data_IF_929541992331
#
_entry.id   IF_929541992331
#
_cell.length_a   1.000
_cell.length_b   1.000
_cell.length_c   1.000
_cell.angle_alpha   90.00
_cell.angle_beta   90.00
_cell.angle_gamma   90.00
#
_symmetry.space_group_name_H-M   'P 1'
#
loop_
_entity.id
_entity.type
_entity.pdbx_description
1 polymer ?
#
# COMPACT_ATOMS: atom_id res chain seq x y z
N UNK A 1 15.57 1.02 13.28
CA UNK A 1 14.64 1.28 12.21
C UNK A 1 14.22 3.29 12.66
N UNK A 2 13.86 3.28 13.61
CA UNK A 2 13.53 4.85 13.87
C UNK A 2 14.47 5.27 14.34
N UNK A 3 15.70 5.32 15.07
CA UNK A 3 16.89 6.31 15.10
C UNK A 3 17.76 6.41 13.86
N UNK A 4 17.59 5.49 12.42
CA UNK A 4 18.27 6.21 11.22
C UNK A 4 17.04 6.44 10.24
N UNK A 5 15.70 6.54 11.04
CA UNK A 5 15.00 7.23 9.81
C UNK A 5 15.06 8.61 10.50
N UNK A 6 15.37 8.96 11.46
CA UNK A 6 15.27 10.68 11.79
C UNK A 6 16.41 11.11 11.85
N UNK A 7 17.62 10.02 11.84
CA UNK A 7 18.91 10.69 11.41
C UNK A 7 18.99 11.06 9.71
N UNK A 8 18.36 10.38 8.84
CA UNK A 8 18.26 10.68 7.54
C UNK A 8 17.41 12.15 7.58
N UNK A 9 16.13 11.91 7.96
CA UNK A 9 15.40 13.24 7.95
C UNK A 9 15.89 14.24 8.07
N UNK A 10 16.81 14.58 8.92
CA UNK A 10 17.29 15.27 9.39
C UNK A 10 18.43 16.01 8.79
N UNK A 11 19.33 15.37 7.93
CA UNK A 11 19.98 15.24 7.09
C UNK A 11 19.61 15.96 5.93
N UNK A 12 18.42 15.54 5.38
CA UNK A 12 17.73 15.93 4.21
C UNK A 12 17.23 17.28 4.13
N UNK A 13 16.75 17.56 5.49
CA UNK A 13 16.09 19.18 5.49
C UNK A 13 17.40 20.31 5.66
N UNK A 14 18.50 19.76 6.62
CA UNK A 14 19.47 20.75 6.61
C UNK A 14 20.44 20.91 5.55
N UNK A 15 20.35 19.86 4.07
CA UNK A 15 20.64 20.26 3.22
C UNK A 15 19.67 21.00 2.14
N UNK A 16 18.86 21.55 2.61
CA UNK A 16 17.50 21.51 1.52
C UNK A 16 17.11 20.71 0.60
N UNK A 17 17.05 19.41 0.18
CA UNK A 17 16.76 18.50 -0.58
C UNK A 17 15.03 18.52 -0.97
N UNK A 18 14.99 19.29 -1.09
CA UNK A 18 13.33 19.38 -1.28
C UNK A 18 12.63 19.79 -2.66
N UNK A 19 14.04 19.03 -3.79
CA UNK A 19 13.15 19.31 -5.25
C UNK A 19 11.88 17.75 -5.37
N UNK A 20 11.27 18.43 -6.54
CA UNK A 20 10.26 17.38 -6.70
C UNK A 20 10.42 15.75 -7.27
N UNK A 21 11.88 15.65 -8.21
CA UNK A 21 12.38 14.90 -8.28
C UNK A 21 12.66 14.48 -6.95
N UNK A 22 13.05 14.87 -5.93
CA UNK A 22 13.84 13.87 -4.86
C UNK A 22 12.41 13.17 -4.14
N UNK A 23 11.57 14.09 -4.12
CA UNK A 23 10.27 13.74 -3.42
C UNK A 23 9.87 12.12 -4.10
N UNK A 24 9.58 11.98 -5.33
CA UNK A 24 9.52 11.02 -6.56
C UNK A 24 10.58 10.00 -5.95
N UNK A 25 12.00 10.20 -5.82
CA UNK A 25 12.93 9.01 -5.41
C UNK A 25 12.59 8.49 -3.96
N UNK A 26 12.00 9.63 -3.08
CA UNK A 26 11.95 9.53 -2.48
C UNK A 26 10.89 8.41 -1.73
N UNK A 27 9.52 8.67 -2.58
CA UNK A 27 8.38 7.85 -2.37
C UNK A 27 8.66 6.37 -3.40
N UNK A 28 9.57 6.21 -4.20
CA UNK A 28 9.70 4.98 -4.68
C UNK A 28 10.97 4.22 -4.08
N UNK A 29 11.80 4.85 -2.89
CA UNK A 29 12.49 4.24 -2.69
C UNK A 29 12.03 3.69 -1.03
N UNK A 30 11.00 4.28 -0.45
CA UNK A 30 10.25 3.84 0.47
C UNK A 30 9.26 2.49 0.02
N UNK A 31 8.76 2.55 -1.42
CA UNK A 31 8.40 1.43 -1.71
C UNK A 31 9.15 0.04 -1.51
N UNK A 32 10.14 0.33 -2.23
CA UNK A 32 11.30 -0.58 -2.71
C UNK A 32 11.94 -1.59 -1.20
N UNK A 33 11.90 -0.01 -0.44
CA UNK A 33 11.85 -1.02 1.07
C UNK A 33 11.30 -1.72 1.60
N UNK A 34 9.50 -1.63 1.27
CA UNK A 34 8.14 -1.98 1.92
C UNK A 34 8.42 -3.60 1.03
N UNK A 35 8.43 -3.79 -0.11
CA UNK A 35 8.81 -4.74 -0.69
C UNK A 35 9.42 -5.53 -0.52
N UNK A 36 11.28 -5.01 -0.52
CA UNK A 36 12.06 -6.15 -0.13
C UNK A 36 12.21 -6.28 1.67
N UNK A 37 11.63 -5.51 2.66
CA UNK A 37 11.20 -6.22 4.00
C UNK A 37 9.92 -7.27 4.08
N UNK A 38 9.11 -7.07 3.42
CA UNK A 38 8.11 -8.03 3.03
C UNK A 38 8.58 -9.84 2.07
N UNK A 39 9.38 -9.40 1.38
CA UNK A 39 10.06 -10.42 0.96
C UNK A 39 10.68 -11.27 1.91
N UNK A 40 11.60 -10.64 2.39
CA UNK A 40 12.53 -10.87 3.26
C UNK A 40 11.80 -11.86 4.97
N UNK A 41 11.15 -11.22 4.92
CA UNK A 41 9.65 -11.51 5.55
C UNK A 41 9.02 -13.06 5.42
N UNK A 42 9.64 -13.37 4.01
CA UNK A 42 8.59 -14.80 3.65
C UNK A 42 7.52 -14.73 2.67
N UNK A 43 6.80 -13.32 2.72
CA UNK A 43 5.94 -13.07 1.98
C UNK A 43 6.09 -13.17 0.29
N UNK A 44 6.00 -14.02 0.08
CA UNK A 44 5.85 -15.06 -1.70
C UNK A 44 5.01 -14.20 -2.46
N UNK A 45 5.04 -14.78 -3.86
CA UNK A 45 3.97 -13.87 -4.93
C UNK A 45 3.61 -12.51 -4.94
N UNK A 46 4.73 -11.86 -4.74
CA UNK A 46 4.65 -10.60 -4.44
C UNK A 46 4.08 -9.44 -5.92
N UNK A 47 2.90 -9.09 -5.89
CA UNK A 47 2.58 -8.38 -7.47
C UNK A 47 3.04 -7.20 -7.09
N UNK A 48 4.56 -5.86 -7.45
CA UNK A 48 3.92 -4.60 -7.09
C UNK A 48 3.80 -3.86 -8.51
N UNK A 49 3.47 -2.72 -8.60
CA UNK A 49 2.78 -1.80 -9.51
C UNK A 49 2.35 -2.54 -10.55
N UNK A 50 0.70 -3.48 -9.54
CA UNK A 50 -0.34 -4.25 -10.44
C UNK A 50 -1.47 -3.33 -10.60
N UNK A 51 -2.03 -4.08 -11.92
CA UNK A 51 -3.09 -3.71 -12.05
C UNK A 51 -4.75 -4.82 -12.17
N UNK A 52 -5.60 -4.96 -12.04
CA UNK A 52 -6.19 -5.99 -11.59
C UNK A 52 -7.74 -6.16 -12.85
N UNK A 53 -7.49 -7.11 -13.41
CA UNK A 53 -8.36 -7.03 -14.74
C UNK A 53 -9.53 -6.61 -14.82
N UNK A 54 -10.30 -6.79 -13.34
CA UNK A 54 -11.47 -6.20 -13.15
C UNK A 54 -11.36 -4.88 -12.48
N UNK A 55 -10.59 -3.83 -12.29
CA UNK A 55 -10.73 -2.90 -12.00
C UNK A 55 -8.62 -2.16 -13.00
N UNK A 56 -9.25 -2.14 -14.15
CA UNK A 56 -7.82 -1.72 -14.78
C UNK A 56 -7.52 -0.06 -14.66
N UNK A 57 -8.41 0.94 -13.93
CA UNK A 57 -7.96 2.61 -14.08
C UNK A 57 -7.27 2.70 -12.33
N UNK A 58 -7.08 1.23 -11.27
CA UNK A 58 -6.63 1.48 -10.30
C UNK A 58 -5.31 0.75 -10.27
N UNK A 59 -4.07 1.72 -10.06
CA UNK A 59 -2.48 1.43 -9.93
C UNK A 59 -2.92 0.79 -8.32
N UNK A 60 -2.17 -0.37 -8.44
CA UNK A 60 -1.69 -0.37 -6.50
C UNK A 60 -0.13 -0.45 -6.58
N UNK A 61 0.80 -0.26 -5.52
CA UNK A 61 1.69 -0.92 -5.26
C UNK A 61 2.26 -1.97 -5.29
N UNK A 62 1.45 -2.60 -4.68
CA UNK A 62 1.25 -4.16 -4.24
C UNK A 62 -0.10 -4.77 -4.20
N UNK A 63 0.16 -6.35 -4.75
CA UNK A 63 -0.92 -6.54 -4.39
C UNK A 63 -0.61 -8.51 -4.06
N UNK A 64 -1.70 -9.22 -3.08
CA UNK A 64 -1.24 -10.37 -2.72
C UNK A 64 -2.35 -10.92 -2.90
N UNK A 65 -2.27 -12.21 -3.76
CA UNK A 65 -3.28 -13.08 -3.31
C UNK A 65 -3.31 -14.10 -1.79
N UNK A 66 -4.48 -14.72 -1.13
CA UNK A 66 -4.08 -15.32 -0.40
C UNK A 66 -5.50 -16.53 -0.83
N UNK A 67 -5.15 -17.33 0.23
CA UNK A 67 -6.82 -18.56 -0.01
C UNK A 67 -7.57 -18.26 0.66
N UNK A 68 -7.74 -17.39 1.54
CA UNK A 68 -8.56 -16.59 3.02
C UNK A 68 -9.41 -15.84 2.09
N UNK A 69 -8.67 -14.78 1.87
CA UNK A 69 -9.10 -12.94 1.41
C UNK A 69 -9.04 -12.82 0.30
N UNK A 70 -8.36 -13.56 -0.85
CA UNK A 70 -8.45 -13.53 -2.18
C UNK A 70 -7.65 -12.80 -2.53
N UNK A 71 -7.66 -11.01 -2.23
CA UNK A 71 -6.99 -10.16 -2.92
C UNK A 71 -6.56 -9.53 -1.59
N UNK A 72 -5.33 -9.12 -1.34
CA UNK A 72 -5.01 -7.77 -0.65
C UNK A 72 -4.02 -7.00 -1.05
N UNK A 73 -4.74 -5.69 -1.09
CA UNK A 73 -4.11 -4.54 -2.28
C UNK A 73 -3.56 -3.45 -0.83
N UNK A 74 -2.06 -3.06 -1.35
CA UNK A 74 -1.67 -1.81 -0.66
C UNK A 74 -1.51 -1.00 -1.52
N UNK A 75 -1.63 0.53 -0.96
CA UNK A 75 -0.34 1.45 -2.03
C UNK A 75 0.22 2.17 -0.53
N UNK A 76 1.22 2.80 -0.98
CA UNK A 76 2.55 3.17 0.20
C UNK A 76 2.67 4.04 -0.27
N UNK A 77 2.51 5.29 0.87
CA UNK A 77 2.57 6.81 1.04
C UNK A 77 3.37 7.35 1.98
N UNK A 78 4.71 7.82 1.64
CA UNK A 78 5.27 8.88 2.87
C UNK A 78 4.63 9.84 2.98
N UNK A 79 3.61 10.95 2.89
CA UNK A 79 3.13 11.10 3.44
C UNK A 79 1.79 11.39 2.59
N UNK A 80 0.48 11.72 3.38
CA UNK A 80 -1.11 11.36 2.42
C UNK A 80 -1.60 12.89 2.66
N UNK A 81 -1.53 13.58 2.94
CA UNK A 81 -2.17 15.36 2.40
C UNK A 81 -3.65 14.79 2.02
N UNK A 82 -3.96 15.34 0.92
CA UNK A 82 -5.32 15.08 0.00
C UNK A 82 -5.50 14.06 -0.78
N UNK A 83 -3.78 13.41 -0.85
CA UNK A 83 -3.66 12.15 -1.91
C UNK A 83 -4.79 10.89 -1.48
N UNK A 84 -5.12 10.99 -0.13
CA UNK A 84 -5.89 9.54 0.74
C UNK A 84 -7.08 10.14 -0.11
N UNK A 85 -7.82 10.80 -0.50
CA UNK A 85 -8.85 11.09 -1.17
C UNK A 85 -9.17 10.22 -2.04
N UNK A 86 -8.37 10.24 -3.03
CA UNK A 86 -8.12 9.00 -4.36
C UNK A 86 -8.26 7.84 -3.84
N UNK A 87 -7.56 7.61 -3.25
CA UNK A 87 -7.50 6.66 -2.44
C UNK A 87 -8.76 5.69 -1.58
N UNK A 88 -9.30 6.31 -1.15
CA UNK A 88 -10.74 6.07 -0.46
C UNK A 88 -11.66 5.50 -2.23
N UNK A 89 -11.99 6.46 -2.50
CA UNK A 89 -12.75 6.54 -4.11
C UNK A 89 -12.64 5.22 -4.69
N UNK A 90 -11.23 4.87 -4.56
CA UNK A 90 -10.68 3.91 -5.26
C UNK A 90 -10.85 1.95 -3.89
N UNK A 91 -11.07 2.75 -3.37
CA UNK A 91 -10.92 1.33 -2.08
C UNK A 91 -12.42 1.08 -1.92
N UNK A 92 -13.65 2.30 -1.98
CA UNK A 92 -15.14 1.85 -2.34
C UNK A 92 -15.43 1.32 -3.52
N UNK A 93 -14.68 1.40 -4.48
CA UNK A 93 -14.79 0.80 -5.92
C UNK A 93 -14.22 -0.86 -5.71
N UNK A 94 -13.62 -1.34 -4.83
CA UNK A 94 -13.01 -2.58 -4.85
C UNK A 94 -13.84 -3.15 -3.97
N UNK A 95 -14.26 -2.71 -2.47
CA UNK A 95 -15.47 -3.38 -1.65
C UNK A 95 -16.72 -3.88 -2.36
N UNK A 96 -17.28 -2.97 -3.46
CA UNK A 96 -18.43 -3.07 -4.55
C UNK A 96 -18.34 -4.13 -4.75
N UNK A 97 -17.40 -4.86 -5.19
CA UNK A 97 -17.00 -6.09 -6.56
C UNK A 97 -16.29 -7.27 -5.85
N UNK A 98 -16.01 -7.31 -4.20
CA UNK A 98 -15.74 -8.41 -3.35
C UNK A 98 -15.93 -7.65 -2.03
N UNK A 99 -16.23 -8.03 -1.28
CA UNK A 99 -16.31 -7.69 -0.01
C UNK A 99 -15.33 -7.89 0.66
N UNK A 100 -14.64 -9.51 0.25
CA UNK A 100 -13.30 -10.07 0.78
C UNK A 100 -12.14 -8.98 0.82
N UNK A 101 -12.14 -8.33 -0.19
CA UNK A 101 -11.07 -7.26 -0.88
C UNK A 101 -10.80 -6.80 0.12
N UNK A 102 -9.33 -6.70 0.48
CA UNK A 102 -8.66 -6.01 1.96
C UNK A 102 -7.82 -4.88 1.33
N UNK A 103 -8.03 -3.58 1.45
CA UNK A 103 -7.12 -2.93 1.04
C UNK A 103 -6.72 -1.88 2.11
N UNK A 104 -5.12 -2.13 2.11
CA UNK A 104 -4.18 -1.35 3.71
C UNK A 104 -3.12 -0.02 3.13
N UNK A 105 -3.36 0.90 3.85
CA UNK A 105 -2.72 2.10 3.32
C UNK A 105 -1.41 2.34 4.30
N UNK A 106 -0.24 2.17 3.78
CA UNK A 106 1.24 2.33 4.79
C UNK A 106 1.92 3.16 4.51
N UNK A 107 1.89 3.83 5.57
CA UNK A 107 2.62 5.58 5.64
C UNK A 107 3.40 5.56 6.87
N UNK A 108 4.41 6.73 6.37
CA UNK A 108 5.13 7.28 7.55
C UNK A 108 4.48 8.29 8.55
N UNK A 109 3.70 8.80 8.36
CA UNK A 109 2.94 10.35 8.38
C UNK A 109 1.89 9.74 9.80
N UNK A 110 2.18 9.72 11.29
CA UNK A 110 1.57 8.90 12.22
C UNK A 110 0.67 9.89 12.51
N UNK A 111 0.87 11.10 12.43
CA UNK A 111 -0.70 11.72 12.92
C UNK A 111 -1.70 11.86 11.86
N UNK A 112 -1.39 11.76 10.51
CA UNK A 112 -2.42 11.29 9.41
C UNK A 112 -2.67 9.92 9.78
N UNK A 113 -2.16 8.89 10.15
CA UNK A 113 -2.66 7.32 10.23
C UNK A 113 -3.51 7.77 11.33
N UNK A 114 -3.39 8.22 12.78
CA UNK A 114 -4.35 7.98 13.72
C UNK A 114 -5.76 8.80 13.01
N UNK A 115 -5.86 10.09 12.69
CA UNK A 115 -6.98 10.84 12.23
C UNK A 115 -7.92 9.55 11.41
N UNK A 116 -6.88 9.55 10.22
CA UNK A 116 -7.72 8.02 9.08
C UNK A 116 -8.10 7.25 9.80
N UNK A 117 -7.52 6.18 10.64
CA UNK A 117 -7.83 5.59 11.26
C UNK A 117 -9.25 5.65 12.46
N UNK A 118 -9.65 6.59 12.82
CA UNK A 118 -10.56 7.55 13.92
C UNK A 118 -11.81 7.19 12.55
N UNK A 119 -11.00 7.98 11.26
CA UNK A 119 -12.52 7.92 10.65
C UNK A 119 -13.06 6.71 9.83
N UNK A 120 -12.25 5.77 9.67
CA UNK A 120 -12.46 4.39 9.44
C UNK A 120 -12.94 3.81 10.11
N UNK A 121 -13.17 4.10 11.57
CA UNK A 121 -13.80 3.46 12.88
C UNK A 121 -15.23 4.20 13.07
N UNK A 122 -15.39 5.65 12.68
CA UNK A 122 -16.58 5.91 12.90
C UNK A 122 -17.64 5.87 11.30
N UNK A 123 -17.05 5.39 10.87
CA UNK A 123 -17.74 4.70 9.14
C UNK A 123 -17.22 6.00 8.43
N UNK A 124 -16.75 7.41 8.95
CA UNK A 124 -16.50 8.22 7.81
C UNK A 124 -15.35 7.80 6.80
N UNK A 125 -15.29 6.57 6.24
CA UNK A 125 -14.26 6.76 5.24
C UNK A 125 -14.40 5.52 5.17
N UNK A 126 -15.19 4.57 3.87
CA UNK A 126 -15.00 3.58 3.63
C UNK A 126 -14.09 2.60 2.51
N UNK A 127 -13.77 1.51 2.26
CA UNK A 127 -13.19 0.58 1.29
C UNK A 127 -11.98 0.72 2.15
N UNK A 128 -11.37 1.32 3.17
CA UNK A 128 -9.85 0.94 3.50
C UNK A 128 -9.79 0.78 4.46
N UNK A 129 -9.24 -0.79 4.73
CA UNK A 129 -9.24 -1.37 5.92
C UNK A 129 -8.80 -1.08 7.20
N UNK A 130 -8.04 -0.54 6.52
CA UNK A 130 -6.64 0.35 8.29
C UNK A 130 -5.52 0.86 7.32
N UNK A 131 -5.27 1.96 8.02
CA UNK A 131 -4.22 2.86 7.72
C UNK A 131 -2.72 2.64 8.58
N UNK A 132 -1.78 2.23 7.98
CA UNK A 132 -0.66 1.68 8.82
C UNK A 132 0.24 2.61 8.99
N UNK A 133 1.11 3.14 10.01
CA UNK A 133 2.40 3.72 10.39
C UNK A 133 3.51 3.29 10.40
N UNK A 134 4.12 2.98 9.20
CA UNK A 134 5.50 1.49 8.99
C UNK A 134 6.53 1.98 10.26
N UNK A 135 6.45 3.03 11.08
CA UNK A 135 6.95 3.16 12.07
C UNK A 135 6.90 3.14 13.40
N UNK A 136 5.48 2.60 13.52
CA UNK A 136 4.32 2.12 15.34
C UNK A 136 4.56 0.81 15.37
N UNK A 137 4.53 0.70 16.43
CA UNK A 137 4.79 -0.87 17.18
C UNK A 137 3.77 -1.65 16.81
N UNK A 138 2.16 -1.34 16.15
CA UNK A 138 1.15 -1.65 15.14
C UNK A 138 1.35 -2.16 14.17
N UNK A 139 2.69 -1.68 13.19
CA UNK A 139 3.18 -2.10 11.93
C UNK A 139 3.81 -3.66 12.03
N UNK A 140 4.82 -3.62 12.81
CA UNK A 140 4.76 -5.14 13.32
C UNK A 140 3.76 -6.38 14.08
N UNK A 141 2.83 -5.56 14.52
CA UNK A 141 1.34 -5.88 14.83
C UNK A 141 0.62 -6.96 13.51
N UNK A 142 0.48 -5.78 12.75
CA UNK A 142 0.11 -5.61 11.26
C UNK A 142 0.66 -7.10 10.62
N UNK A 143 2.10 -6.94 10.79
CA UNK A 143 2.83 -7.38 9.87
C UNK A 143 2.86 -9.29 10.03
N UNK A 144 2.61 -9.61 11.45
CA UNK A 144 3.04 -10.85 11.88
C UNK A 144 1.35 -11.02 11.56
N UNK A 145 0.05 -10.59 11.70
CA UNK A 145 -1.11 -10.98 10.91
C UNK A 145 -0.79 -11.32 10.23
N UNK A 146 -0.76 -10.52 9.01
CA UNK A 146 -0.19 -10.56 7.69
C UNK A 146 0.11 -11.77 7.37
N UNK A 147 1.01 -12.03 7.77
CA UNK A 147 2.05 -13.56 7.74
C UNK A 147 1.39 -14.93 7.98
N UNK A 148 0.21 -14.94 8.53
CA UNK A 148 -1.12 -15.70 9.07
C UNK A 148 -1.67 -16.35 7.40
N UNK A 149 -1.45 -15.43 6.19
CA UNK A 149 -1.94 -15.93 5.15
C UNK A 149 -0.76 -16.82 4.75
N UNK A 150 -2.22 -17.91 3.94
CA UNK A 150 -1.65 -18.91 2.92
C UNK A 150 -1.50 -17.91 1.82
N UNK A 151 -0.29 -17.46 1.11
CA UNK A 151 0.16 -16.76 0.18
C UNK A 151 -0.11 -17.49 -1.05
N UNK A 152 -0.71 -17.76 -2.04
CA UNK A 152 -0.74 -18.10 -3.37
C UNK A 152 -0.42 -17.64 -4.53
N UNK A 153 0.35 -17.70 -5.48
CA UNK A 153 0.34 -17.74 -7.22
C UNK A 153 -1.23 -16.75 -7.79
N UNK A 154 -1.17 -16.12 -7.99
CA UNK A 154 -2.40 -15.83 -8.90
C UNK A 154 -2.36 -16.63 -10.11
N UNK A 155 -3.78 -17.24 -10.08
CA UNK A 155 -3.78 -17.94 -11.48
C UNK A 155 -3.93 -17.12 -12.76
N UNK A 156 -3.41 -17.46 -13.50
CA UNK A 156 -3.06 -17.35 -14.94
C UNK A 156 -4.47 -17.01 -15.89
N UNK A 157 -5.62 -17.72 -15.28
CA UNK A 157 -6.87 -18.16 -16.24
C UNK A 157 -7.59 -16.60 -16.61
N UNK A 158 -7.25 -15.53 -16.59
CA UNK A 158 -8.10 -14.33 -17.11
C UNK A 158 -7.05 -13.65 -17.53
N UNK A 159 -6.16 -14.00 -18.05
CA UNK A 159 -5.23 -12.99 -18.43
C UNK A 159 -5.56 -12.38 -20.43
N UNK A 160 -6.92 -12.16 -20.86
CA UNK A 160 -7.04 -11.76 -22.28
C UNK A 160 -6.64 -9.88 -22.17
N UNK A 161 -5.73 -9.79 -21.98
CA UNK A 161 -4.81 -8.39 -22.59
C UNK A 161 -5.28 -8.23 -23.66
N UNK A 162 -6.31 -6.92 -23.99
CA UNK A 162 -6.54 -7.03 -24.95
C UNK A 162 -5.66 -5.57 -25.44
N UNK A 163 -4.90 -6.26 -26.57
CA UNK A 163 -4.26 -6.09 -27.43
C UNK A 163 -4.60 -4.69 -27.85
N UNK A 164 -4.22 -3.55 -27.64
CA UNK A 164 -4.45 -2.05 -28.49
C UNK A 164 -3.67 -2.21 -29.89
N UNK A 165 -3.94 -2.62 -30.36
CA UNK A 165 -3.09 -2.70 -32.09
C UNK A 165 -2.48 -0.80 -31.93
N UNK A 166 -1.33 -0.54 -31.61
CA UNK A 166 -0.90 0.77 -32.42
C UNK A 166 -0.76 1.11 -33.71
N UNK A 167 -2.19 1.95 -34.03
CA UNK A 167 -2.00 2.23 -35.21
C UNK A 167 -0.62 3.64 -35.85
#
# INVERSE_FOLDING_TARGET
MLESHAKLNKYLTDNNYNSQSQKAIRGKTNEYLILLYFHQKGIINIYPQAYLFFIPDIKFDLVLFSKTKRIIAFNFKTCLRDRYKQTIVEAQQLKKLDTRFEYYLLTNDAVETQRLNNKIANGKVQGINQVINLFSDNANQFLQNLLTNDFISFSPINLIKKMVHSN
#
